data_IF_577118096896
#
_entry.id   IF_577118096896
#
_cell.length_a   1.000
_cell.length_b   1.000
_cell.length_c   1.000
_cell.angle_alpha   90.00
_cell.angle_beta   90.00
_cell.angle_gamma   90.00
#
_symmetry.space_group_name_H-M   'P 1'
#
loop_
_entity.id
_entity.type
_entity.pdbx_description
1 polymer ?
#
# COMPACT_ATOMS: atom_id res chain seq x y z
N UNK A 1 -8.75 1.07 33.57
CA UNK A 1 -8.51 0.34 32.74
C UNK A 1 -7.26 1.82 32.27
N UNK A 2 -7.76 2.67 31.74
CA UNK A 2 -6.84 3.68 30.73
C UNK A 2 -6.38 4.58 31.35
N UNK A 3 -6.71 4.54 32.73
CA UNK A 3 -5.94 5.47 34.09
C UNK A 3 -4.32 4.28 33.96
N UNK A 4 -4.48 3.33 34.35
CA UNK A 4 -3.48 2.33 35.08
C UNK A 4 -2.42 1.73 33.27
N UNK A 5 -3.34 2.03 32.22
CA UNK A 5 -2.61 1.81 31.08
C UNK A 5 -1.18 3.09 30.89
N UNK A 6 -2.26 4.21 30.98
CA UNK A 6 -1.29 5.73 30.89
C UNK A 6 0.11 5.56 32.05
N UNK A 7 -0.56 4.80 33.10
CA UNK A 7 0.74 5.21 34.10
C UNK A 7 1.49 4.23 33.47
N UNK A 8 1.51 3.05 33.23
CA UNK A 8 2.46 2.16 33.20
C UNK A 8 3.09 2.13 31.73
N UNK A 9 2.87 3.92 31.00
CA UNK A 9 3.66 3.82 29.70
C UNK A 9 4.50 4.75 30.09
N UNK A 10 6.07 4.22 29.43
CA UNK A 10 7.21 5.44 29.11
C UNK A 10 7.10 6.53 28.61
N UNK A 11 7.52 7.62 28.68
CA UNK A 11 7.31 9.11 27.88
C UNK A 11 8.29 8.35 26.95
N UNK A 12 9.39 8.26 26.82
CA UNK A 12 10.08 7.45 25.32
C UNK A 12 9.98 7.20 24.60
N UNK A 13 8.85 5.65 25.06
CA UNK A 13 8.63 5.04 23.87
C UNK A 13 7.66 5.74 23.42
N UNK A 14 6.34 6.52 23.88
CA UNK A 14 5.05 6.95 23.45
C UNK A 14 5.87 8.41 22.38
N UNK A 15 6.92 9.00 22.67
CA UNK A 15 7.43 9.58 21.53
C UNK A 15 7.91 9.23 20.17
N UNK A 16 8.25 8.32 19.99
CA UNK A 16 9.15 7.35 19.37
C UNK A 16 8.08 7.10 18.24
N UNK A 17 6.62 6.61 19.22
CA UNK A 17 5.32 5.39 18.84
C UNK A 17 4.53 7.00 18.02
N UNK A 18 4.67 7.72 18.60
CA UNK A 18 3.93 8.94 17.90
C UNK A 18 4.44 9.51 16.82
N UNK A 19 5.50 9.78 16.76
CA UNK A 19 6.19 9.55 15.50
C UNK A 19 5.92 9.18 14.32
N UNK A 20 5.45 7.53 14.31
CA UNK A 20 5.09 6.75 12.97
C UNK A 20 3.78 7.03 12.41
N UNK A 21 4.13 6.97 11.34
CA UNK A 21 3.33 6.79 10.46
C UNK A 21 2.05 6.21 10.63
N UNK A 22 2.25 4.93 11.02
CA UNK A 22 1.41 4.15 11.07
C UNK A 22 0.54 4.37 12.27
N UNK A 23 0.99 4.90 13.04
CA UNK A 23 0.42 5.50 14.27
C UNK A 23 -0.55 6.60 14.07
N UNK A 24 0.22 7.96 13.14
CA UNK A 24 -0.60 9.24 13.13
C UNK A 24 -1.79 8.97 12.07
N UNK A 25 -1.25 7.78 11.29
CA UNK A 25 -2.92 7.86 10.65
C UNK A 25 -3.54 6.85 11.09
N UNK A 26 -3.60 6.10 11.51
CA UNK A 26 -4.76 5.37 12.67
C UNK A 26 -5.29 6.18 13.92
N UNK A 27 -4.55 7.11 14.49
CA UNK A 27 -5.14 8.10 15.01
C UNK A 27 -5.93 9.20 14.28
N UNK A 28 -5.70 9.38 13.44
CA UNK A 28 -6.11 10.91 12.76
C UNK A 28 -7.56 10.06 11.97
N UNK A 29 -7.54 8.80 11.50
CA UNK A 29 -8.56 7.95 11.07
C UNK A 29 -9.62 7.89 12.27
N UNK A 30 -9.12 7.58 13.19
CA UNK A 30 -9.79 7.62 14.78
C UNK A 30 -10.43 8.55 15.25
N UNK A 31 -9.98 9.60 14.99
CA UNK A 31 -10.72 10.71 15.26
C UNK A 31 -11.61 11.52 14.51
N UNK A 32 -11.16 11.06 13.43
CA UNK A 32 -12.23 11.72 11.50
C UNK A 32 -13.43 10.78 12.05
N UNK A 33 -13.35 9.27 12.53
CA UNK A 33 -14.14 8.53 12.63
C UNK A 33 -15.03 9.49 14.19
N UNK A 34 -14.22 9.72 14.90
CA UNK A 34 -15.16 10.04 16.23
C UNK A 34 -15.74 11.33 15.97
N UNK A 35 -15.52 11.94 15.32
CA UNK A 35 -15.88 13.84 14.75
C UNK A 35 -17.03 13.66 14.54
N UNK A 36 -16.98 12.56 12.85
CA UNK A 36 -18.22 12.59 12.06
C UNK A 36 -19.25 11.56 12.72
N UNK A 37 -19.47 10.68 13.58
CA UNK A 37 -20.08 9.97 14.46
C UNK A 37 -20.93 10.78 15.51
N UNK A 38 -20.05 11.67 16.03
CA UNK A 38 -20.38 12.76 17.40
C UNK A 38 -21.52 13.76 16.32
N UNK A 39 -20.80 14.58 15.39
CA UNK A 39 -22.03 15.07 14.40
C UNK A 39 -23.25 14.62 14.16
N UNK A 40 -23.48 13.55 13.69
CA UNK A 40 -24.27 12.53 13.40
C UNK A 40 -25.27 12.14 14.70
N UNK A 41 -24.92 11.96 15.56
CA UNK A 41 -25.92 11.62 16.96
C UNK A 41 -26.31 12.52 18.04
N UNK A 42 -25.96 13.80 17.79
CA UNK A 42 -26.02 15.24 18.46
C UNK A 42 -26.59 15.38 19.81
N UNK A 43 -26.50 14.09 20.71
CA UNK A 43 -27.14 13.71 21.90
C UNK A 43 -26.03 13.11 22.88
N UNK A 44 -26.36 12.88 24.20
CA UNK A 44 -25.90 11.95 25.19
C UNK A 44 -24.82 10.88 25.09
N UNK A 45 -25.03 10.43 23.88
CA UNK A 45 -24.53 9.36 23.15
C UNK A 45 -22.90 9.84 22.66
N UNK A 46 -22.56 10.94 22.52
CA UNK A 46 -21.35 11.42 22.24
C UNK A 46 -20.50 10.86 23.69
N UNK A 47 -20.89 11.21 24.44
CA UNK A 47 -20.05 10.91 25.44
C UNK A 47 -19.27 9.23 25.13
N UNK A 48 -19.98 8.17 24.72
CA UNK A 48 -19.54 6.71 24.57
C UNK A 48 -18.74 7.16 23.52
N UNK A 49 -19.15 7.79 22.40
CA UNK A 49 -17.94 7.65 20.98
C UNK A 49 -16.76 8.40 21.70
N UNK A 50 -16.76 9.46 22.73
CA UNK A 50 -15.42 9.62 22.88
C UNK A 50 -14.76 9.07 23.96
N UNK A 51 -15.31 8.06 24.84
CA UNK A 51 -15.15 7.00 25.54
C UNK A 51 -14.31 5.99 24.14
N UNK A 52 -14.89 5.49 23.63
CA UNK A 52 -14.31 4.58 22.51
C UNK A 52 -12.69 5.48 21.48
N UNK A 53 -13.17 6.46 21.84
CA UNK A 53 -12.44 7.14 20.66
C UNK A 53 -10.72 7.34 22.06
N UNK A 54 -11.20 7.36 23.05
CA UNK A 54 -9.73 7.27 24.31
C UNK A 54 -9.29 5.75 24.32
N UNK A 55 -10.22 4.91 24.52
CA UNK A 55 -10.27 3.42 24.76
C UNK A 55 -9.27 2.70 23.61
N UNK A 56 -9.68 3.32 21.90
CA UNK A 56 -8.54 2.90 21.33
C UNK A 56 -7.04 3.61 21.09
N UNK A 57 -6.92 4.88 21.47
CA UNK A 57 -5.89 5.35 21.53
C UNK A 57 -5.08 4.91 22.22
N UNK A 58 -5.55 4.64 23.69
CA UNK A 58 -4.35 3.25 24.79
C UNK A 58 -4.16 1.98 24.39
N UNK A 59 -5.25 1.59 23.57
CA UNK A 59 -5.02 0.39 23.26
C UNK A 59 -3.89 0.26 22.17
N UNK A 60 -4.17 1.33 21.14
CA UNK A 60 -2.63 1.56 20.08
C UNK A 60 -1.65 1.94 20.71
N UNK A 61 -1.54 2.41 22.08
CA UNK A 61 0.13 2.70 22.49
C UNK A 61 0.39 1.33 23.48
N UNK A 62 -0.99 0.84 23.85
CA UNK A 62 -0.45 -0.37 24.61
C UNK A 62 -0.12 -1.37 23.47
N UNK A 63 -0.29 -1.30 22.03
CA UNK A 63 0.45 -2.41 21.19
C UNK A 63 1.90 -2.47 21.46
N UNK A 64 2.15 -1.33 22.11
CA UNK A 64 3.86 -1.46 22.29
C UNK A 64 4.33 -1.70 23.44
N UNK A 65 3.73 -1.65 24.15
CA UNK A 65 4.27 -2.10 25.75
C UNK A 65 3.92 -3.13 26.03
N UNK A 66 2.77 -4.12 26.07
CA UNK A 66 2.49 -5.39 26.05
C UNK A 66 3.69 -7.02 25.39
N UNK A 67 3.80 -7.76 26.63
CA UNK A 67 4.43 -8.76 26.38
C UNK A 67 3.37 -9.52 25.65
N UNK A 68 3.64 -10.48 24.98
CA UNK A 68 2.82 -11.33 23.36
C UNK A 68 1.98 -12.36 24.47
N UNK A 69 0.75 -12.14 24.80
CA UNK A 69 -0.12 -13.37 25.72
C UNK A 69 -1.16 -13.56 24.56
N UNK A 70 -1.95 -14.63 24.55
CA UNK A 70 -3.31 -14.83 24.16
C UNK A 70 -4.08 -13.82 24.42
N UNK A 71 -4.23 -13.30 25.65
CA UNK A 71 -5.44 -11.97 25.82
C UNK A 71 -5.63 -11.09 25.17
N UNK A 72 -4.11 -10.54 24.86
CA UNK A 72 -3.86 -9.33 23.77
C UNK A 72 -4.47 -10.04 22.39
N UNK A 73 -4.00 -11.27 22.01
CA UNK A 73 -4.80 -11.36 20.86
C UNK A 73 -6.73 -11.19 20.55
N UNK A 74 -6.84 -11.67 21.86
CA UNK A 74 -8.27 -11.84 22.17
C UNK A 74 -8.98 -10.71 22.15
N UNK A 75 -8.44 -9.88 22.88
CA UNK A 75 -9.13 -8.02 22.67
C UNK A 75 -8.45 -7.34 21.31
N UNK A 76 -7.60 -8.04 20.49
CA UNK A 76 -8.08 -7.36 18.98
C UNK A 76 -8.82 -7.95 18.34
N UNK A 77 -8.95 -8.87 18.56
CA UNK A 77 -9.86 -9.89 17.96
C UNK A 77 -11.82 -9.34 18.22
N UNK A 78 -11.95 -8.94 19.35
CA UNK A 78 -12.51 -8.24 20.01
C UNK A 78 -12.90 -6.79 19.23
N UNK A 79 -11.87 -6.02 19.22
CA UNK A 79 -12.18 -4.84 18.70
C UNK A 79 -12.16 -4.84 16.81
N UNK A 80 -11.52 -6.36 16.64
CA UNK A 80 -11.70 -5.98 15.17
C UNK A 80 -13.18 -6.13 14.89
N UNK A 81 -14.16 -7.43 15.48
CA UNK A 81 -15.08 -7.85 15.52
C UNK A 81 -16.13 -6.57 16.11
N UNK A 82 -15.86 -5.44 17.16
CA UNK A 82 -16.65 -4.54 17.10
C UNK A 82 -16.90 -3.44 15.87
N UNK A 83 -15.36 -3.23 14.80
CA UNK A 83 -15.76 -2.64 13.74
C UNK A 83 -16.41 -3.15 12.74
N UNK A 84 -16.16 -4.51 12.76
CA UNK A 84 -17.20 -5.42 11.43
C UNK A 84 -18.44 -4.90 11.74
N UNK A 85 -19.03 -4.67 13.47
CA UNK A 85 -19.83 -5.12 13.43
C UNK A 85 -20.96 -3.95 13.24
N UNK A 86 -19.94 -2.67 14.11
CA UNK A 86 -20.22 -1.51 14.06
C UNK A 86 -20.73 -0.84 12.08
N UNK A 87 -20.02 -1.37 11.14
CA UNK A 87 -20.08 -0.89 9.69
C UNK A 87 -21.63 -1.19 9.04
N UNK A 88 -21.97 -2.52 9.20
CA UNK A 88 -23.64 -2.29 8.94
C UNK A 88 -24.63 -2.31 10.06
N UNK A 89 -24.10 -1.77 11.09
CA UNK A 89 -25.38 -0.90 12.28
C UNK A 89 -25.27 0.25 11.56
N UNK A 90 -24.15 0.73 11.54
CA UNK A 90 -24.48 2.42 10.74
C UNK A 90 -25.12 2.27 9.92
N UNK A 91 -24.43 1.22 8.58
CA UNK A 91 -25.16 1.68 7.60
C UNK A 91 -26.45 1.17 6.76
N UNK A 92 -27.23 0.42 7.73
CA UNK A 92 -28.14 -0.10 7.80
C UNK A 92 -29.19 1.02 8.70
N UNK A 93 -28.65 2.51 9.36
CA UNK A 93 -29.41 2.83 10.06
C UNK A 93 -30.20 2.65 11.26
N UNK A 94 -29.79 1.71 11.88
CA UNK A 94 -30.09 0.43 12.93
C UNK A 94 -30.29 1.08 14.10
N UNK A 95 -29.53 2.39 14.43
CA UNK A 95 -29.21 3.59 15.50
C UNK A 95 -30.68 4.23 15.28
N UNK A 96 -31.65 4.47 15.94
CA UNK A 96 -32.05 5.27 16.49
C UNK A 96 -32.01 6.85 16.25
N UNK A 97 -32.38 8.07 15.97
CA UNK A 97 -31.93 9.49 15.38
C UNK A 97 -30.25 9.69 14.81
N UNK A 98 -30.60 8.55 13.92
CA UNK A 98 -29.28 9.30 13.66
C UNK A 98 -29.60 10.54 12.36
N UNK A 99 -28.66 11.39 12.69
CA UNK A 99 -29.10 12.43 11.36
C UNK A 99 -27.91 12.36 10.56
N UNK A 100 -28.79 12.10 9.26
CA UNK A 100 -27.48 12.27 8.22
C UNK A 100 -27.41 13.77 7.90
N UNK A 101 -26.38 14.21 7.51
CA UNK A 101 -25.56 15.31 7.19
C UNK A 101 -25.19 15.22 5.85
N UNK A 102 -25.41 15.97 4.76
CA UNK A 102 -24.76 16.22 3.40
C UNK A 102 -23.44 17.14 3.87
N UNK A 103 -22.46 16.50 3.92
CA UNK A 103 -21.58 17.58 4.47
C UNK A 103 -20.94 18.71 3.10
N UNK A 104 -21.35 17.75 1.55
CA UNK A 104 -20.79 18.79 0.58
C UNK A 104 -21.77 18.53 -0.69
N UNK A 105 -22.35 19.12 -0.83
CA UNK A 105 -23.50 19.20 -2.25
C UNK A 105 -22.46 19.72 -3.33
N UNK A 106 -21.90 19.49 -4.51
CA UNK A 106 -21.78 19.35 -5.60
C UNK A 106 -22.37 18.93 -6.91
N UNK A 107 -22.63 19.84 -7.88
CA UNK A 107 -23.65 19.91 -9.06
C UNK A 107 -24.62 18.42 -8.73
N UNK A 108 -25.50 18.68 -7.57
CA UNK A 108 -26.15 17.75 -7.07
C UNK A 108 -25.68 16.08 -6.98
N UNK A 109 -24.48 16.25 -6.31
CA UNK A 109 -24.02 14.88 -5.72
C UNK A 109 -23.89 15.23 -4.35
N UNK A 110 -24.12 14.43 -3.58
CA UNK A 110 -23.66 14.68 -2.01
C UNK A 110 -22.93 13.79 -1.40
N UNK A 111 -22.35 14.47 -0.85
CA UNK A 111 -21.40 13.54 0.14
C UNK A 111 -21.95 13.50 1.70
N UNK A 112 -22.09 12.08 1.93
CA UNK A 112 -23.16 11.60 2.92
C UNK A 112 -21.92 11.83 4.20
N UNK A 113 -22.22 11.84 5.88
CA UNK A 113 -21.59 11.66 6.64
C UNK A 113 -21.54 9.73 6.75
N UNK A 114 -22.52 9.45 6.20
CA UNK A 114 -22.54 8.27 6.33
C UNK A 114 -21.72 6.73 5.28
N UNK A 115 -21.41 8.02 4.26
CA UNK A 115 -20.35 7.40 3.32
C UNK A 115 -18.98 7.30 3.83
N UNK A 116 -18.41 9.09 4.65
CA UNK A 116 -17.43 8.82 5.01
C UNK A 116 -17.07 8.18 6.34
N UNK A 117 -18.02 8.09 7.37
CA UNK A 117 -17.93 6.39 7.96
C UNK A 117 -17.75 5.09 7.66
N UNK A 118 -18.65 5.15 6.89
CA UNK A 118 -18.50 3.73 6.62
C UNK A 118 -16.90 3.60 6.13
N UNK A 119 -16.29 4.04 4.82
CA UNK A 119 -15.01 4.54 4.56
C UNK A 119 -13.91 4.26 5.88
N UNK A 120 -14.30 5.38 6.85
CA UNK A 120 -13.06 4.90 7.77
C UNK A 120 -13.66 3.56 8.71
N UNK A 121 -13.90 3.51 8.94
CA UNK A 121 -14.74 2.28 9.61
C UNK A 121 -14.17 0.94 8.50
N UNK A 122 -14.26 0.65 7.83
CA UNK A 122 -13.47 -0.46 6.61
C UNK A 122 -12.02 -0.21 6.64
N UNK A 123 -11.41 0.76 6.38
CA UNK A 123 -10.18 1.55 6.70
C UNK A 123 -9.16 0.73 8.13
N UNK A 124 -10.34 1.24 8.96
CA UNK A 124 -9.39 0.39 10.54
C UNK A 124 -9.93 -0.86 11.27
N UNK A 125 -10.85 -1.92 10.62
CA UNK A 125 -11.24 -2.71 10.53
C UNK A 125 -10.27 -3.29 9.82
N UNK A 126 -9.50 -3.00 8.49
CA UNK A 126 -8.34 -3.64 7.70
C UNK A 126 -7.09 -3.82 8.29
N UNK A 127 -7.01 -2.54 9.13
CA UNK A 127 -5.80 -2.32 9.65
C UNK A 127 -5.90 -3.02 10.87
N UNK A 128 -6.78 -3.17 12.16
CA UNK A 128 -7.01 -3.79 12.92
C UNK A 128 -7.05 -5.31 12.72
N UNK A 129 -7.23 -6.00 11.72
CA UNK A 129 -7.15 -7.10 11.03
C UNK A 129 -5.42 -7.81 11.14
N UNK A 130 -5.09 -6.98 10.19
CA UNK A 130 -3.46 -6.70 9.89
C UNK A 130 -2.41 -7.24 11.66
N UNK A 131 -2.87 -5.93 12.43
CA UNK A 131 -2.57 -6.03 13.65
C UNK A 131 -2.35 -7.25 14.59
N UNK A 132 -4.27 -7.35 14.79
CA UNK A 132 -4.59 -8.71 15.37
C UNK A 132 -3.63 -10.09 14.09
N UNK A 133 -3.73 -10.37 12.94
CA UNK A 133 -3.14 -11.54 12.67
C UNK A 133 -1.60 -11.46 13.01
N UNK A 134 -1.23 -10.32 12.74
CA UNK A 134 0.75 -10.10 13.66
C UNK A 134 0.77 -10.47 14.12
N UNK A 135 -0.37 -10.61 15.47
CA UNK A 135 -0.29 -10.87 16.87
C UNK A 135 -0.05 -12.38 16.66
N UNK A 136 -1.26 -13.03 16.20
CA UNK A 136 -1.51 -14.63 16.09
C UNK A 136 -0.49 -15.18 15.35
N UNK A 137 0.31 -14.53 14.57
CA UNK A 137 1.67 -15.57 14.27
C UNK A 137 2.60 -14.69 14.88
N UNK A 138 2.83 -14.38 15.74
CA UNK A 138 4.01 -13.73 16.80
C UNK A 138 3.57 -15.25 17.80
N UNK A 139 2.46 -15.08 18.39
CA UNK A 139 2.23 -15.92 19.47
C UNK A 139 2.35 -17.32 19.05
N UNK A 140 2.03 -17.98 17.97
CA UNK A 140 2.00 -18.96 16.93
C UNK A 140 3.75 -19.59 17.06
N UNK A 141 4.45 -18.54 16.17
CA UNK A 141 5.80 -18.77 16.39
C UNK A 141 6.71 -18.80 17.99
N UNK A 142 5.95 -18.31 18.38
CA UNK A 142 6.59 -18.30 20.12
C UNK A 142 6.54 -20.14 20.89
N UNK A 143 5.16 -20.27 20.57
CA UNK A 143 4.76 -21.70 20.70
C UNK A 143 5.59 -22.83 20.04
N UNK A 144 6.14 -22.69 18.73
CA UNK A 144 7.01 -24.04 17.91
C UNK A 144 8.56 -23.60 18.84
N UNK A 145 8.98 -22.31 18.98
CA UNK A 145 10.21 -22.59 20.10
C UNK A 145 10.55 -21.93 20.93
N UNK A 146 9.90 -22.94 22.17
CA UNK A 146 10.09 -23.38 23.56
C UNK A 146 11.16 -22.89 24.16
N UNK A 147 12.17 -22.75 23.18
CA UNK A 147 13.75 -23.45 24.33
C UNK A 147 14.35 -21.56 23.82
N UNK A 148 14.11 -21.15 22.57
CA UNK A 148 14.70 -20.02 22.86
C UNK A 148 14.09 -18.81 23.55
N UNK A 149 12.88 -18.68 23.96
CA UNK A 149 11.75 -17.92 24.36
C UNK A 149 12.70 -18.16 26.33
N UNK A 150 12.93 -19.48 26.70
CA UNK A 150 13.51 -19.77 27.76
C UNK A 150 14.83 -19.00 28.15
N UNK A 151 16.06 -19.02 26.89
CA UNK A 151 17.27 -18.51 27.09
C UNK A 151 16.88 -16.82 27.51
N UNK A 152 15.90 -16.35 27.01
CA UNK A 152 15.94 -14.71 26.91
C UNK A 152 14.99 -14.68 28.28
N UNK A 153 14.18 -15.67 29.23
CA UNK A 153 14.00 -15.19 30.50
C UNK A 153 15.00 -15.52 32.16
N UNK A 154 16.16 -15.64 31.11
CA UNK A 154 17.23 -15.51 32.15
C UNK A 154 18.04 -14.70 32.42
N UNK A 155 17.46 -13.76 31.52
CA UNK A 155 18.31 -12.24 31.46
C UNK A 155 17.64 -11.07 32.03
N UNK A 156 17.30 -11.48 33.46
CA UNK A 156 16.78 -9.87 34.49
C UNK A 156 17.26 -8.48 33.85
N UNK A 157 16.87 -7.61 33.30
CA UNK A 157 17.02 -6.48 33.06
C UNK A 157 18.04 -6.04 31.89
N UNK A 158 17.42 -5.94 30.54
CA UNK A 158 17.79 -5.28 29.85
C UNK A 158 16.56 -5.04 29.26
N UNK A 159 16.36 -2.95 28.40
CA UNK A 159 15.84 -3.50 28.09
C UNK A 159 15.59 -2.33 26.02
N UNK A 160 14.99 -3.21 25.45
CA UNK A 160 14.56 -3.58 23.80
C UNK A 160 15.66 -4.74 23.64
N UNK A 161 15.05 -5.66 23.40
CA UNK A 161 15.54 -6.54 22.68
C UNK A 161 14.98 -5.94 21.47
N UNK A 162 15.92 -5.47 20.35
CA UNK A 162 15.79 -5.21 19.11
C UNK A 162 16.04 -6.92 18.56
N UNK A 163 14.67 -6.95 17.92
CA UNK A 163 15.00 -8.15 17.34
C UNK A 163 16.36 -8.18 16.36
N UNK A 164 17.51 -8.23 16.26
CA UNK A 164 18.36 -8.51 15.72
C UNK A 164 17.69 -9.59 14.67
N UNK A 165 17.14 -8.81 13.23
CA UNK A 165 16.55 -9.69 12.16
C UNK A 165 17.36 -11.14 12.53
N UNK A 166 16.51 -12.54 12.49
CA UNK A 166 16.92 -13.65 12.77
C UNK A 166 17.10 -13.78 11.07
N UNK A 167 18.54 -14.32 11.16
CA UNK A 167 19.16 -14.73 9.79
C UNK A 167 19.12 -13.70 9.17
N UNK A 168 20.72 -13.54 8.74
CA UNK A 168 21.10 -12.52 7.35
C UNK A 168 21.28 -13.92 6.34
N UNK A 169 19.91 -13.23 5.49
CA UNK A 169 19.74 -13.77 4.37
C UNK A 169 20.27 -13.54 3.17
N UNK A 170 21.82 -13.45 3.31
CA UNK A 170 22.67 -13.39 1.72
C UNK A 170 21.55 -13.82 0.35
N UNK A 171 21.39 -12.90 0.07
CA UNK A 171 20.54 -12.70 -1.09
C UNK A 171 21.31 -13.11 -2.32
N UNK A 172 21.08 -14.45 -3.22
CA UNK A 172 21.75 -14.45 -4.32
C UNK A 172 21.49 -13.71 -5.13
N UNK A 173 22.31 -12.55 -5.82
CA UNK A 173 21.37 -12.18 -7.37
C UNK A 173 21.14 -12.85 -8.35
N UNK A 174 21.65 -13.63 -8.12
CA UNK A 174 21.09 -14.98 -9.66
C UNK A 174 19.99 -15.55 -9.52
N UNK A 175 19.26 -15.51 -8.43
CA UNK A 175 17.97 -15.66 -8.12
C UNK A 175 16.62 -14.60 -8.29
N UNK A 176 16.67 -14.17 -9.71
CA UNK A 176 16.05 -13.69 -10.41
C UNK A 176 14.60 -14.21 -11.14
N UNK A 177 13.03 -13.55 -10.70
CA UNK A 177 12.12 -14.49 -11.29
C UNK A 177 12.31 -15.19 -13.09
N UNK A 178 13.60 -14.36 -13.70
CA UNK A 178 13.62 -14.93 -15.27
C UNK A 178 15.14 -14.84 -15.28
N UNK A 179 15.82 -16.44 -15.07
CA UNK A 179 17.42 -15.91 -14.76
C UNK A 179 17.91 -15.43 -15.90
N UNK A 180 17.52 -15.95 -17.29
CA UNK A 180 17.77 -15.59 -18.44
C UNK A 180 18.11 -14.06 -18.61
N UNK A 181 17.14 -12.92 -18.06
CA UNK A 181 16.98 -11.68 -18.26
C UNK A 181 18.11 -11.45 -17.18
N UNK A 182 18.05 -11.88 -16.10
CA UNK A 182 18.34 -10.94 -15.08
C UNK A 182 20.57 -11.45 -15.13
N UNK A 183 21.13 -12.32 -16.41
CA UNK A 183 22.56 -13.04 -16.32
C UNK A 183 23.22 -11.56 -16.39
N UNK A 184 24.37 -12.08 -15.98
CA UNK A 184 25.37 -11.49 -15.54
C UNK A 184 25.89 -9.95 -16.10
N UNK A 185 25.45 -10.46 -17.67
CA UNK A 185 25.80 -9.48 -18.72
C UNK A 185 25.05 -7.74 -18.52
N UNK A 186 25.93 -6.99 -19.36
CA UNK A 186 25.39 -5.50 -19.33
C UNK A 186 24.22 -5.60 -20.14
N UNK A 187 23.36 -4.65 -19.95
CA UNK A 187 21.89 -4.31 -20.93
C UNK A 187 22.56 -3.52 -21.45
N UNK A 188 22.62 -4.29 -23.29
CA UNK A 188 22.87 -3.03 -24.30
C UNK A 188 21.40 -1.72 -24.06
N UNK A 189 21.84 -0.34 -24.54
CA UNK A 189 21.15 0.56 -24.32
C UNK A 189 20.10 0.82 -25.21
N UNK A 190 20.10 0.03 -25.93
CA UNK A 190 18.71 -0.51 -26.80
C UNK A 190 17.74 -0.84 -26.20
N UNK A 191 18.05 -1.84 -25.76
CA UNK A 191 16.97 -2.59 -24.68
C UNK A 191 16.73 -1.66 -23.42
N UNK A 192 17.04 -1.18 -22.92
CA UNK A 192 17.08 0.04 -22.15
C UNK A 192 15.74 1.14 -22.43
N UNK A 193 16.57 1.80 -23.55
CA UNK A 193 15.63 2.63 -24.11
C UNK A 193 14.33 2.08 -25.22
N UNK A 194 14.07 0.82 -25.06
CA UNK A 194 12.67 0.04 -25.31
C UNK A 194 12.18 -0.05 -24.37
N UNK A 195 12.85 -0.56 -23.04
CA UNK A 195 11.89 -0.65 -21.80
C UNK A 195 11.28 0.58 -21.40
N UNK A 196 11.91 1.97 -21.39
CA UNK A 196 11.45 2.62 -20.85
C UNK A 196 10.46 3.73 -21.90
N UNK A 197 10.96 3.61 -23.31
CA UNK A 197 9.96 3.81 -24.49
C UNK A 197 8.95 3.13 -24.61
N UNK A 198 8.43 1.97 -24.01
CA UNK A 198 7.12 0.91 -23.61
C UNK A 198 6.25 1.37 -22.64
N UNK A 199 7.18 1.80 -21.58
CA UNK A 199 6.05 2.53 -19.83
C UNK A 199 6.04 3.84 -20.51
N UNK A 200 6.38 4.45 -21.41
CA UNK A 200 6.03 6.23 -21.74
C UNK A 200 5.14 6.44 -22.52
N UNK A 201 5.35 5.36 -23.43
CA UNK A 201 4.01 4.89 -24.44
C UNK A 201 3.02 4.42 -23.85
N UNK A 202 2.97 3.27 -23.17
CA UNK A 202 2.01 2.92 -22.65
C UNK A 202 0.98 4.07 -21.24
N UNK A 203 1.86 4.36 -20.75
CA UNK A 203 0.69 5.28 -20.28
C UNK A 203 0.14 6.70 -20.92
N UNK A 204 1.56 7.13 -21.34
CA UNK A 204 0.86 8.38 -22.17
C UNK A 204 -0.61 7.79 -23.48
N UNK A 205 -0.33 6.52 -23.76
CA UNK A 205 -1.72 6.30 -24.53
C UNK A 205 -2.40 5.37 -23.32
N UNK A 206 -2.68 5.28 -22.41
CA UNK A 206 -3.71 5.12 -21.40
C UNK A 206 -4.30 6.40 -20.91
N UNK A 207 -3.40 7.33 -20.42
CA UNK A 207 -3.98 9.23 -20.19
C UNK A 207 -5.13 9.00 -21.81
N UNK A 208 -4.22 9.19 -22.58
CA UNK A 208 -5.03 9.81 -23.85
C UNK A 208 -6.60 8.43 -24.29
N UNK A 209 -6.59 7.05 -23.61
CA UNK A 209 -7.45 6.54 -23.82
C UNK A 209 -8.63 6.72 -22.60
N UNK A 210 -8.29 7.13 -21.30
CA UNK A 210 -9.23 7.95 -20.63
C UNK A 210 -10.04 8.93 -20.87
N UNK A 211 -8.98 10.07 -21.43
CA UNK A 211 -9.57 11.28 -21.45
C UNK A 211 -9.80 11.78 -22.83
N UNK A 212 -9.84 11.27 -23.73
CA UNK A 212 -10.25 11.52 -25.28
C UNK A 212 -11.66 11.17 -25.54
N UNK A 213 -12.20 11.58 -26.27
CA UNK A 213 -13.94 10.85 -26.69
C UNK A 213 -13.58 9.57 -27.76
N UNK A 214 -14.39 8.83 -27.59
CA UNK A 214 -14.13 7.61 -28.38
C UNK A 214 -15.05 7.47 -29.90
N UNK A 215 -14.84 8.95 -30.49
CA UNK A 215 -15.44 9.05 -31.57
C UNK A 215 -13.81 9.71 -32.33
N UNK A 216 -13.07 9.96 -31.54
CA UNK A 216 -11.89 10.23 -32.39
C UNK A 216 -10.61 8.93 -32.58
N UNK A 217 -10.81 9.54 -33.97
CA UNK A 217 -9.77 8.04 -34.96
C UNK A 217 -8.37 7.83 -34.87
N UNK A 218 -8.16 6.31 -34.00
CA UNK A 218 -7.31 5.97 -33.42
C UNK A 218 -7.46 5.71 -32.02
N UNK A 219 -8.78 5.99 -31.27
CA UNK A 219 -8.88 5.70 -30.13
C UNK A 219 -8.80 4.06 -29.53
N UNK A 220 -8.93 3.38 -30.36
CA UNK A 220 -9.28 1.59 -30.78
C UNK A 220 -7.60 1.25 -30.22
N UNK A 221 -7.07 1.51 -31.44
CA UNK A 221 -5.20 1.11 -31.48
C UNK A 221 -4.88 1.85 -30.15
N UNK A 222 -5.07 3.06 -29.45
CA UNK A 222 -4.27 3.99 -28.35
C UNK A 222 -4.88 2.81 -27.08
N UNK A 223 -5.56 2.69 -27.02
CA UNK A 223 -6.38 1.46 -26.23
C UNK A 223 -5.51 0.12 -25.93
N UNK A 224 -5.54 -0.29 -26.78
CA UNK A 224 -4.54 -1.65 -27.09
C UNK A 224 -3.32 -1.41 -26.94
N UNK A 225 -2.54 -0.64 -27.77
CA UNK A 225 -1.19 -0.02 -27.38
C UNK A 225 -0.88 0.25 -26.12
N UNK A 226 -1.59 0.66 -25.29
CA UNK A 226 -1.61 1.18 -24.09
C UNK A 226 -1.17 -0.57 -22.97
N UNK A 227 -2.27 -1.04 -23.51
CA UNK A 227 -2.48 -2.39 -22.40
C UNK A 227 -1.04 -3.26 -22.95
N UNK A 228 -0.62 -3.67 -23.99
CA UNK A 228 0.12 -4.36 -24.75
C UNK A 228 1.62 -3.72 -24.20
N UNK A 229 1.92 -2.45 -24.65
CA UNK A 229 3.46 -1.83 -23.96
C UNK A 229 3.33 -1.97 -22.85
N UNK A 230 1.64 -1.42 -21.52
CA UNK A 230 2.04 -1.74 -20.04
C UNK A 230 2.45 -3.43 -19.86
N UNK A 231 2.25 -4.22 -20.35
CA UNK A 231 2.36 -5.63 -19.63
C UNK A 231 3.58 -5.64 -20.46
N UNK A 232 4.07 -5.28 -21.70
CA UNK A 232 5.59 -5.43 -21.92
C UNK A 232 6.60 -4.67 -20.62
N UNK A 233 6.43 -3.92 -20.74
CA UNK A 233 6.87 -2.79 -19.56
C UNK A 233 7.09 -3.65 -18.11
N UNK A 234 6.05 -3.86 -17.60
CA UNK A 234 5.60 -4.64 -16.48
C UNK A 234 6.19 -6.03 -16.26
N UNK A 235 5.95 -6.89 -17.31
CA UNK A 235 6.54 -8.42 -17.39
C UNK A 235 8.24 -7.90 -17.64
N UNK A 236 8.85 -7.47 -18.14
CA UNK A 236 10.11 -6.90 -18.51
C UNK A 236 10.63 -6.78 -17.04
N UNK A 237 9.72 -5.72 -15.87
CA UNK A 237 10.25 -5.45 -14.85
C UNK A 237 10.31 -6.38 -13.75
N UNK A 238 8.94 -7.40 -13.78
CA UNK A 238 8.93 -8.39 -13.29
C UNK A 238 9.45 -9.39 -12.64
N UNK A 239 9.94 -9.75 -14.44
CA UNK A 239 10.90 -10.96 -14.71
C UNK A 239 12.47 -10.52 -13.98
N UNK A 240 12.90 -8.88 -14.31
CA UNK A 240 14.04 -8.37 -13.18
C UNK A 240 14.27 -8.30 -12.18
N UNK A 241 13.11 -8.55 -11.09
CA UNK A 241 12.81 -8.50 -9.91
C UNK A 241 13.68 -9.65 -9.11
N UNK A 242 13.94 -9.93 -7.97
CA UNK A 242 14.69 -10.84 -6.96
C UNK A 242 13.30 -11.70 -6.16
N UNK A 243 13.06 -13.21 -6.76
CA UNK A 243 11.76 -13.74 -6.19
C UNK A 243 11.60 -13.74 -4.75
N UNK A 244 12.57 -13.67 -4.20
CA UNK A 244 12.39 -13.69 -2.89
C UNK A 244 12.00 -12.50 -1.86
N UNK A 245 12.76 -10.93 -2.96
CA UNK A 245 12.43 -9.86 -2.17
C UNK A 245 10.92 -9.83 -2.73
N UNK A 246 10.17 -10.00 -4.43
CA UNK A 246 9.49 -9.57 -4.56
C UNK A 246 7.87 -10.44 -3.77
N UNK A 247 8.08 -11.41 -3.36
CA UNK A 247 7.86 -12.87 -2.74
C UNK A 247 7.53 -11.83 -1.23
N UNK A 248 8.43 -10.96 -0.72
CA UNK A 248 8.32 -10.52 0.87
C UNK A 248 7.45 -8.95 0.57
N UNK A 249 7.96 -8.47 -0.85
CA UNK A 249 7.38 -7.04 -1.01
C UNK A 249 5.70 -7.35 -1.51
N UNK A 250 5.40 -8.23 -2.05
CA UNK A 250 3.90 -8.30 -2.42
C UNK A 250 3.14 -9.35 -1.27
N UNK A 251 3.75 -9.87 -0.47
CA UNK A 251 3.04 -10.34 1.20
C UNK A 251 3.41 -9.12 2.44
N UNK A 252 3.93 -8.51 1.80
CA UNK A 252 4.18 -6.75 3.10
C UNK A 252 2.59 -6.35 3.02
N UNK A 253 2.10 -6.06 4.12
CA UNK A 253 0.79 -5.45 4.20
C UNK A 253 0.83 -3.93 3.50
N UNK A 254 1.75 -3.70 3.92
CA UNK A 254 2.06 -2.21 3.19
C UNK A 254 1.47 -1.78 1.85
N UNK A 255 2.32 -3.51 1.25
CA UNK A 255 1.95 -3.28 -0.26
C UNK A 255 0.58 -3.94 -0.80
N UNK A 256 0.06 -5.09 0.10
CA UNK A 256 -1.03 -5.46 -0.04
C UNK A 256 -2.39 -4.59 0.14
N UNK A 257 -2.36 -3.30 1.32
CA UNK A 257 -3.15 -2.99 1.63
C UNK A 257 -2.99 -1.34 0.28
N UNK A 258 -2.32 -1.02 -0.05
CA UNK A 258 -2.29 -0.05 -1.03
C UNK A 258 -2.70 -0.42 -2.30
N UNK A 259 -2.48 -1.89 -2.54
CA UNK A 259 -2.50 -2.66 -4.04
C UNK A 259 -4.20 -2.84 -4.04
N UNK A 260 -4.44 -2.96 -2.63
CA UNK A 260 -6.18 -3.22 -2.53
C UNK A 260 -7.06 -2.14 -2.78
N UNK A 261 -6.57 -0.85 -2.51
CA UNK A 261 -6.79 0.45 -2.48
C UNK A 261 -7.08 1.17 -3.91
N UNK A 262 -6.05 0.50 -4.99
CA UNK A 262 -5.68 1.13 -6.04
C UNK A 262 -6.87 0.01 -6.96
N UNK A 263 -6.96 -1.33 -6.18
CA UNK A 263 -7.85 -1.93 -7.55
C UNK A 263 -8.95 -1.06 -7.15
N UNK A 264 -9.33 -1.63 -6.53
CA UNK A 264 -10.65 -0.77 -5.54
C UNK A 264 -11.24 0.71 -6.30
N UNK A 265 -10.18 1.80 -6.41
CA UNK A 265 -10.22 2.80 -6.96
C UNK A 265 -10.09 2.12 -8.42
N UNK A 266 -9.93 1.19 -9.83
CA UNK A 266 -9.59 1.22 -10.46
C UNK A 266 -11.02 0.67 -11.22
N UNK A 267 -11.77 -0.59 -10.10
CA UNK A 267 -12.81 -1.07 -10.20
C UNK A 267 -14.09 -0.13 -10.43
N UNK A 268 -13.59 1.40 -9.12
CA UNK A 268 -14.52 2.26 -9.10
C UNK A 268 -14.46 3.64 -10.71
N UNK A 269 -13.52 3.76 -10.93
CA UNK A 269 -13.11 3.93 -12.24
C UNK A 269 -13.86 3.54 -13.40
N UNK A 270 -13.90 2.18 -13.63
CA UNK A 270 -14.10 1.34 -14.79
C UNK A 270 -15.86 1.64 -14.76
N UNK A 271 -16.08 1.31 -13.25
CA UNK A 271 -17.81 1.55 -13.46
C UNK A 271 -18.22 3.01 -13.72
N UNK A 272 -17.68 3.72 -13.28
CA UNK A 272 -18.15 5.16 -14.27
C UNK A 272 -18.32 5.18 -15.43
N UNK A 273 -16.64 4.95 -15.87
CA UNK A 273 -16.98 4.66 -17.38
C UNK A 273 -18.09 3.87 -17.76
N UNK A 274 -18.89 3.21 -17.45
CA UNK A 274 -20.17 2.58 -17.53
C UNK A 274 -19.41 1.14 -18.29
N UNK A 275 -18.30 0.53 -17.83
CA UNK A 275 -17.99 -0.17 -18.41
C UNK A 275 -17.24 -0.46 -19.76
N UNK A 276 -17.17 1.01 -20.15
CA UNK A 276 -16.58 1.19 -21.95
C UNK A 276 -15.21 0.48 -21.93
N UNK A 277 -15.27 0.28 -23.36
CA UNK A 277 -13.80 -0.94 -23.20
C UNK A 277 -12.59 -0.09 -23.69
N UNK A 278 -12.97 1.37 -23.73
CA UNK A 278 -11.14 2.39 -24.35
C UNK A 278 -11.01 2.72 -23.18
N UNK A 279 -11.98 3.29 -22.26
CA UNK A 279 -11.20 3.96 -20.99
C UNK A 279 -11.02 2.56 -20.01
N UNK A 280 -11.34 1.62 -20.33
CA UNK A 280 -11.47 0.49 -19.19
C UNK A 280 -9.57 0.27 -19.57
N UNK A 281 -9.13 -0.37 -20.92
CA UNK A 281 -7.68 -0.64 -21.02
C UNK A 281 -6.73 0.78 -20.89
N UNK A 282 -6.95 1.99 -20.65
CA UNK A 282 -6.72 3.09 -20.12
C UNK A 282 -6.12 2.83 -18.45
N UNK A 283 -7.46 2.20 -17.85
CA UNK A 283 -7.35 2.18 -16.50
C UNK A 283 -6.42 0.88 -16.37
N UNK A 284 -6.71 -0.55 -16.52
CA UNK A 284 -6.16 -1.44 -16.17
C UNK A 284 -4.26 -0.43 -17.26
N UNK A 285 -4.23 -0.37 -18.31
CA UNK A 285 -2.75 0.08 -18.01
C UNK A 285 -2.16 0.86 -17.06
N UNK A 286 -2.46 1.93 -16.73
CA UNK A 286 -2.26 2.65 -15.44
C UNK A 286 -2.41 2.14 -14.15
N UNK A 287 -3.26 0.54 -14.01
CA UNK A 287 -2.77 -0.27 -12.77
C UNK A 287 -1.63 -0.86 -13.21
N UNK A 288 -1.62 -1.52 -14.26
CA UNK A 288 -0.26 -2.30 -14.41
C UNK A 288 1.03 -0.99 -14.51
N UNK A 289 0.77 -0.44 -14.79
CA UNK A 289 2.06 0.74 -14.41
C UNK A 289 2.72 0.93 -13.36
N UNK A 290 1.46 1.11 -12.47
CA UNK A 290 1.36 1.40 -11.08
C UNK A 290 2.43 0.45 -9.94
N UNK A 291 1.41 -1.26 -10.53
CA UNK A 291 2.33 -2.05 -10.24
C UNK A 291 3.78 -2.40 -10.13
N UNK A 292 4.28 -2.38 -10.90
CA UNK A 292 5.64 -2.02 -11.23
C UNK A 292 6.34 -1.01 -10.93
N UNK A 293 5.73 0.10 -10.66
CA UNK A 293 6.23 1.00 -9.42
C UNK A 293 6.70 0.77 -8.16
N UNK A 294 5.38 0.06 -7.64
CA UNK A 294 5.25 -0.40 -6.21
C UNK A 294 6.40 -1.69 -6.02
N UNK A 295 6.58 -2.41 -7.27
CA UNK A 295 7.19 -3.17 -6.91
C UNK A 295 8.74 -3.07 -7.12
N UNK A 296 9.45 -2.05 -7.86
CA UNK A 296 10.63 -1.39 -8.36
C UNK A 296 11.64 -1.93 -6.43
N UNK A 297 11.14 -2.00 -5.52
CA UNK A 297 11.70 -2.31 -4.12
C UNK A 297 12.15 -3.87 -4.42
N UNK A 298 11.83 -4.98 -5.07
CA UNK A 298 12.08 -6.08 -5.40
C UNK A 298 12.76 -6.25 -6.25
N UNK A 299 13.59 -5.02 -6.65
CA UNK A 299 14.78 -5.10 -7.77
C UNK A 299 16.42 -4.55 -6.80
N UNK A 300 17.10 -5.32 -6.99
CA UNK A 300 18.25 -5.12 -6.38
C UNK A 300 19.10 -4.28 -6.44
N UNK A 301 19.83 -3.31 -5.84
CA UNK A 301 20.85 -2.27 -6.16
C UNK A 301 21.09 -2.79 -7.24
N UNK A 302 22.32 -3.76 -7.66
CA UNK A 302 22.96 -3.98 -9.39
C UNK A 302 21.99 -3.63 -10.01
N UNK A 303 20.85 -4.53 -10.23
CA UNK A 303 19.88 -4.41 -11.73
C UNK A 303 19.57 -3.05 -11.65
N UNK A 304 19.03 -2.06 -10.26
CA UNK A 304 18.65 -0.84 -10.39
C UNK A 304 19.39 0.39 -11.41
N UNK A 305 20.76 0.23 -10.94
CA UNK A 305 22.13 0.50 -11.35
C UNK A 305 22.32 -0.09 -12.98
N UNK A 306 22.05 -1.12 -13.49
CA UNK A 306 21.84 -1.85 -14.72
C UNK A 306 21.17 -1.19 -15.34
N UNK A 307 19.91 -0.69 -15.41
CA UNK A 307 18.77 0.06 -15.56
C UNK A 307 18.64 1.08 -15.49
N UNK A 308 19.93 1.94 -14.84
CA UNK A 308 20.11 3.14 -14.77
C UNK A 308 18.71 4.41 -13.97
N UNK A 309 18.20 2.95 -13.19
CA UNK A 309 17.07 3.41 -12.21
C UNK A 309 17.05 4.24 -11.39
N UNK A 310 16.75 5.80 -11.32
CA UNK A 310 16.43 6.74 -10.84
C UNK A 310 15.41 6.87 -9.60
N UNK A 311 15.42 7.01 -8.46
CA UNK A 311 14.25 7.08 -7.72
C UNK A 311 13.25 8.03 -8.04
N UNK A 312 13.85 9.44 -8.71
CA UNK A 312 12.97 10.77 -9.23
C UNK A 312 12.31 10.15 -10.35
N UNK A 313 12.43 8.95 -11.02
CA UNK A 313 11.53 8.12 -11.95
C UNK A 313 10.34 7.46 -11.23
N UNK A 314 10.90 7.09 -10.15
CA UNK A 314 9.52 6.28 -8.98
C UNK A 314 8.40 7.62 -8.61
N UNK A 315 8.98 8.18 -8.63
CA UNK A 315 8.27 10.00 -7.59
C UNK A 315 7.93 10.12 -8.85
N UNK A 316 8.19 10.96 -9.96
CA UNK A 316 7.50 11.21 -11.62
C UNK A 316 6.40 10.00 -11.64
N UNK A 317 6.42 8.67 -11.05
CA UNK A 317 5.55 7.81 -11.74
C UNK A 317 3.77 8.03 -10.90
N UNK A 318 4.27 8.13 -9.68
CA UNK A 318 3.84 8.21 -8.10
C UNK A 318 2.81 9.67 -8.43
N UNK A 319 3.77 10.66 -8.74
CA UNK A 319 2.60 12.03 -8.89
C UNK A 319 1.97 12.24 -10.15
N UNK A 320 2.58 11.46 -11.27
CA UNK A 320 1.71 11.53 -12.33
C UNK A 320 0.53 10.34 -12.18
N UNK A 321 0.68 9.24 -11.47
CA UNK A 321 -0.22 8.33 -11.14
C UNK A 321 -1.89 9.22 -10.21
N UNK A 322 -1.11 9.55 -8.97
CA UNK A 322 -2.21 10.79 -8.72
C UNK A 322 -2.93 12.07 -9.50
N UNK A 323 -2.33 12.64 -10.56
CA UNK A 323 -2.56 13.98 -11.17
C UNK A 323 -4.15 12.90 -11.77
N UNK A 324 -3.67 11.93 -12.57
CA UNK A 324 -4.27 11.28 -13.45
C UNK A 324 -5.87 10.89 -12.66
N UNK A 325 -5.70 10.06 -11.34
CA UNK A 325 -6.85 9.52 -10.26
C UNK A 325 -7.38 11.34 -10.06
N UNK A 326 -6.67 11.76 -9.76
CA UNK A 326 -7.24 13.52 -8.91
C UNK A 326 -7.85 14.00 -10.02
N UNK A 327 -7.63 14.33 -11.15
CA UNK A 327 -8.34 15.01 -12.21
C UNK A 327 -9.50 13.98 -12.69
N UNK A 328 -9.62 12.75 -12.13
CA UNK A 328 -11.11 12.20 -12.79
C UNK A 328 -12.12 12.08 -11.48
N UNK A 329 -11.29 12.46 -10.38
CA UNK A 329 -12.07 12.65 -9.14
C UNK A 329 -12.92 14.49 -9.41
N UNK A 330 -12.02 15.17 -10.01
CA UNK A 330 -12.16 16.49 -9.88
C UNK A 330 -13.32 16.93 -10.74
N UNK A 331 -12.77 15.88 -12.45
CA UNK A 331 -14.37 16.09 -13.43
C UNK A 331 -15.24 15.35 -12.46
N UNK A 332 -14.88 14.44 -12.20
CA UNK A 332 -16.49 13.51 -11.15
C UNK A 332 -17.28 14.42 -10.05
N UNK A 333 -16.59 15.20 -9.84
CA UNK A 333 -17.25 15.91 -8.40
C UNK A 333 -17.69 17.28 -8.72
N UNK A 334 -16.71 17.76 -9.67
CA UNK A 334 -16.44 19.81 -10.06
C UNK A 334 -17.03 19.91 -11.40
N UNK A 335 -16.06 19.57 -12.42
CA UNK A 335 -16.42 19.78 -13.65
C UNK A 335 -17.46 19.12 -14.67
N UNK A 336 -17.51 17.56 -14.45
CA UNK A 336 -18.55 17.54 -15.07
C UNK A 336 -18.31 17.22 -16.75
N UNK A 337 -17.24 17.50 -17.17
CA UNK A 337 -16.96 17.81 -18.45
C UNK A 337 -17.25 15.93 -19.42
N UNK A 338 -16.61 15.36 -18.57
CA UNK A 338 -16.78 14.03 -19.69
C UNK A 338 -18.15 12.94 -19.16
N UNK A 339 -19.09 13.43 -18.94
CA UNK A 339 -20.54 13.22 -18.65
C UNK A 339 -20.29 11.86 -17.35
N UNK A 340 -19.59 11.83 -16.79
CA UNK A 340 -18.83 10.74 -16.10
C UNK A 340 -20.42 10.53 -14.80
N UNK A 341 -21.04 9.16 -14.55
CA UNK A 341 -22.49 8.94 -13.87
C UNK A 341 -21.67 9.13 -12.92
N UNK A 342 -22.13 9.01 -11.70
CA UNK A 342 -22.08 8.34 -10.39
C UNK A 342 -23.33 7.67 -9.91
N UNK A 343 -22.94 6.51 -9.86
CA UNK A 343 -23.77 5.42 -10.08
C UNK A 343 -23.39 4.43 -8.92
N UNK A 344 -24.82 3.70 -8.03
CA UNK A 344 -24.89 3.12 -6.65
C UNK A 344 -24.05 2.13 -7.06
N UNK A 345 -23.05 1.58 -6.49
CA UNK A 345 -21.93 0.71 -6.37
C UNK A 345 -22.30 -0.48 -5.86
N UNK A 346 -22.94 -0.16 -4.32
CA UNK A 346 -23.63 -0.69 -3.66
C UNK A 346 -24.99 -1.07 -3.31
N UNK A 347 -25.92 -1.63 -3.55
CA UNK A 347 -27.63 -1.75 -2.83
C UNK A 347 -27.48 -2.74 -2.05
N UNK A 348 -27.43 -2.52 -0.78
CA UNK A 348 -27.97 -3.82 0.21
C UNK A 348 -28.72 -3.74 0.80
N UNK A 349 -29.90 -4.57 1.39
CA UNK A 349 -30.73 -4.86 1.68
C UNK A 349 -30.77 -5.77 2.74
N UNK A 350 -31.00 -5.56 4.27
CA UNK A 350 -30.57 -6.15 5.36
C UNK A 350 -31.83 -5.86 6.46
N UNK A 351 -32.50 -6.83 6.98
CA UNK A 351 -33.80 -6.34 8.24
C UNK A 351 -34.55 -5.88 7.63
N UNK A 352 -34.66 -5.69 6.17
CA UNK A 352 -35.68 -4.16 5.67
C UNK A 352 -35.56 -3.36 5.45
N UNK A 353 -34.02 -2.98 5.52
CA UNK A 353 -33.63 -1.70 5.33
C UNK A 353 -32.87 -1.19 4.02
N UNK A 354 -32.45 -0.30 3.62
CA UNK A 354 -31.88 -0.45 2.47
C UNK A 354 -30.86 0.59 2.25
N UNK A 355 -29.71 0.11 2.41
CA UNK A 355 -28.29 1.08 2.29
C UNK A 355 -27.50 1.27 0.75
N UNK A 356 -27.63 2.44 0.30
CA UNK A 356 -27.31 2.88 -1.34
C UNK A 356 -25.92 3.74 -0.96
N UNK A 357 -24.75 2.66 -1.44
CA UNK A 357 -23.16 3.27 -1.26
C UNK A 357 -23.03 4.08 -3.21
N UNK A 358 -22.63 5.30 -2.53
CA UNK A 358 -22.21 5.88 -4.43
C UNK A 358 -20.96 5.44 -4.42
N UNK A 359 -20.45 5.93 -5.84
CA UNK A 359 -19.45 5.33 -6.41
C UNK A 359 -18.47 6.56 -6.77
N UNK A 360 -18.75 7.79 -6.44
CA UNK A 360 -18.20 8.87 -6.04
C UNK A 360 -17.69 9.50 -4.94
N UNK A 361 -18.42 9.08 -3.26
CA UNK A 361 -17.49 9.03 -2.31
C UNK A 361 -16.22 7.92 -2.12
N UNK A 362 -17.08 6.92 -2.57
CA UNK A 362 -16.29 5.96 -1.91
C UNK A 362 -14.80 5.93 -3.19
N UNK A 363 -14.75 6.31 -4.24
CA UNK A 363 -13.97 6.93 -5.23
C UNK A 363 -12.98 8.14 -4.33
N UNK A 364 -13.25 8.61 -3.88
CA UNK A 364 -12.93 10.60 -3.15
C UNK A 364 -12.32 9.58 -2.08
N UNK A 365 -12.42 8.44 -1.33
CA UNK A 365 -11.75 8.39 0.23
C UNK A 365 -11.02 7.43 -0.81
N UNK A 366 -10.72 6.74 -1.79
CA UNK A 366 -9.98 5.71 -1.53
C UNK A 366 -8.60 6.47 -2.14
N UNK A 367 -8.67 7.49 -3.04
CA UNK A 367 -7.80 8.47 -3.84
C UNK A 367 -6.87 9.09 -2.33
N UNK A 368 -7.88 10.03 -1.39
CA UNK A 368 -7.62 10.43 -0.45
C UNK A 368 -6.03 9.39 0.32
N UNK A 369 -6.56 8.00 0.34
CA UNK A 369 -6.18 6.97 1.25
C UNK A 369 -4.89 6.46 0.44
N UNK A 370 -4.44 6.79 -1.07
CA UNK A 370 -4.04 6.20 -1.83
C UNK A 370 -2.99 7.15 -1.59
N UNK A 371 -3.34 8.53 -1.97
CA UNK A 371 -2.48 9.91 -1.66
C UNK A 371 -1.73 9.97 -0.46
N UNK A 372 -2.38 9.60 0.49
CA UNK A 372 -1.65 9.75 1.94
C UNK A 372 -0.59 8.52 2.41
N UNK A 373 -0.97 7.37 2.24
CA UNK A 373 -0.08 6.49 1.89
C UNK A 373 1.21 5.97 1.00
N UNK A 374 1.01 6.32 -0.15
CA UNK A 374 2.68 7.02 -0.90
C UNK A 374 2.83 8.05 -1.12
N UNK A 375 2.66 8.85 -0.61
CA UNK A 375 2.87 10.42 0.11
C UNK A 375 3.98 10.51 0.63
N UNK A 376 3.99 9.29 2.00
CA UNK A 376 4.83 8.56 2.83
C UNK A 376 6.16 8.43 1.99
N UNK A 377 6.06 7.77 0.98
CA UNK A 377 6.86 6.63 -0.10
C UNK A 377 7.77 8.15 -0.81
N UNK A 378 7.07 9.41 -1.20
CA UNK A 378 7.70 10.47 -1.88
C UNK A 378 8.27 11.11 -0.67
N UNK A 379 7.85 11.15 0.75
CA UNK A 379 8.45 11.95 1.50
C UNK A 379 9.70 11.05 2.00
N UNK A 380 10.08 10.17 2.15
CA UNK A 380 10.94 9.36 2.42
C UNK A 380 11.81 9.48 1.71
N UNK A 381 11.36 9.22 0.29
CA UNK A 381 12.56 9.31 -1.13
C UNK A 381 13.40 10.80 -1.35
N UNK A 382 12.19 11.73 -0.62
CA UNK A 382 12.82 12.89 -0.69
C UNK A 382 13.73 13.27 0.28
N UNK A 383 13.58 13.07 1.59
CA UNK A 383 14.35 13.08 2.69
C UNK A 383 15.35 12.02 2.86
N UNK A 384 15.51 10.94 2.64
CA UNK A 384 17.00 10.38 2.20
C UNK A 384 17.82 10.41 0.92
N UNK A 385 19.32 10.85 1.30
CA UNK A 385 20.32 10.75 0.19
C UNK A 385 20.86 9.66 -0.36
N UNK A 386 19.95 8.72 -0.03
CA UNK A 386 20.81 7.03 -0.18
C UNK A 386 19.77 6.09 -1.18
N UNK A 387 20.23 6.33 -2.32
CA UNK A 387 19.66 5.25 -3.44
C UNK A 387 19.82 3.59 -2.85
N UNK A 388 20.70 3.18 -1.74
CA UNK A 388 20.45 1.70 -1.74
C UNK A 388 19.18 1.00 -0.96
N UNK A 389 18.36 2.19 0.07
CA UNK A 389 17.65 1.90 0.92
C UNK A 389 16.03 0.95 -0.11
N UNK A 390 15.50 0.27 0.75
CA UNK A 390 14.43 -0.42 0.35
C UNK A 390 13.42 0.74 0.95
N UNK A 391 12.34 1.47 0.11
CA UNK A 391 11.53 2.55 0.49
C UNK A 391 10.05 1.61 1.39
N UNK A 392 9.30 0.84 0.63
CA UNK A 392 8.53 -0.26 1.10
C UNK A 392 8.42 -1.38 2.25
N UNK A 393 10.27 -1.90 1.83
CA UNK A 393 10.19 -2.76 3.30
C UNK A 393 11.31 -2.13 4.58
N UNK A 394 10.94 -0.76 4.53
CA UNK A 394 11.61 -0.12 5.52
C UNK A 394 12.17 -0.44 7.27
N UNK A 395 13.21 -0.84 7.25
CA UNK A 395 14.22 -1.53 8.08
C UNK A 395 14.00 -2.94 8.11
N UNK A 396 13.54 -3.47 7.87
CA UNK A 396 13.39 -5.36 7.54
C UNK A 396 14.61 -6.04 6.80
N UNK A 397 14.99 -5.40 5.88
CA UNK A 397 16.31 -5.60 5.22
C UNK A 397 17.34 -4.47 4.94
N UNK A 398 18.55 -4.75 5.06
CA UNK A 398 19.54 -3.46 4.48
C UNK A 398 20.68 -4.35 3.27
N UNK A 399 20.81 -3.59 2.81
CA UNK A 399 21.62 -4.32 1.52
C UNK A 399 22.71 -3.86 1.92
N UNK A 400 24.10 -4.80 1.97
CA UNK A 400 25.25 -4.43 3.08
C UNK A 400 26.09 -4.92 1.29
N UNK A 401 26.07 -3.61 0.33
CA UNK A 401 26.93 -3.64 -0.73
C UNK A 401 28.46 -4.13 -0.88
N UNK A 402 29.21 -3.71 0.54
CA UNK A 402 30.25 -3.55 0.54
C UNK A 402 31.06 -5.08 1.39
N UNK A 403 29.88 -5.94 1.73
CA UNK A 403 30.61 -7.30 2.19
C UNK A 403 29.90 -7.86 0.63
N UNK A 404 28.85 -7.46 -0.55
CA UNK A 404 29.05 -8.38 -1.41
C UNK A 404 30.26 -8.05 -2.35
N UNK A 405 30.51 -7.35 -2.31
CA UNK A 405 31.55 -6.71 -3.32
C UNK A 405 32.70 -7.21 -2.81
N UNK A 406 33.65 -7.32 -1.71
CA UNK A 406 34.00 -7.97 -0.84
C UNK A 406 34.18 -9.53 -1.45
N UNK A 407 32.77 -10.26 -1.06
CA UNK A 407 32.73 -12.00 -1.29
C UNK A 407 32.60 -12.17 -2.45
N UNK A 408 32.20 -11.11 -3.62
CA UNK A 408 32.61 -11.19 -4.89
C UNK A 408 33.52 -11.48 -6.03
N UNK A 409 35.08 -10.49 -5.06
CA UNK A 409 36.48 -10.43 -5.08
C UNK A 409 37.07 -11.32 -4.66
N UNK A 410 36.68 -12.32 -3.61
CA UNK A 410 36.89 -12.86 -2.66
C UNK A 410 36.95 -14.46 -3.31
N UNK A 411 36.30 -15.05 -4.00
CA UNK A 411 35.77 -15.92 -5.14
C UNK A 411 36.54 -16.15 -6.03
N UNK A 412 37.88 -16.92 -5.92
CA UNK A 412 38.68 -17.04 -6.76
C UNK A 412 38.41 -18.15 -8.07
N UNK A 413 37.33 -18.56 -7.81
CA UNK A 413 36.33 -19.66 -9.23
C UNK A 413 35.71 -19.31 -10.10
N UNK A 414 35.29 -18.06 -9.81
CA UNK A 414 34.92 -16.98 -11.10
C UNK A 414 35.75 -16.28 -11.44
N UNK A 415 36.55 -16.14 -11.30
CA UNK A 415 37.87 -15.31 -12.05
C UNK A 415 38.77 -16.44 -12.80
N UNK A 416 39.07 -17.66 -12.48
CA UNK A 416 39.47 -18.39 -13.60
C UNK A 416 38.29 -18.66 -14.79
N UNK A 417 37.44 -18.99 -14.55
CA UNK A 417 36.28 -18.95 -15.62
C UNK A 417 35.97 -17.78 -16.72
N UNK A 418 36.74 -16.46 -16.49
CA UNK A 418 36.68 -15.30 -17.05
C UNK A 418 38.25 -15.32 -17.56
N UNK A 419 39.52 -15.94 -17.56
CA UNK A 419 40.23 -15.83 -17.96
C UNK A 419 40.85 -17.54 -19.36
N UNK A 420 39.08 -18.32 -19.37
CA UNK A 420 39.50 -19.15 -20.12
C UNK A 420 38.63 -18.95 -21.34
N UNK A 421 38.83 -17.75 -21.81
CA UNK A 421 38.20 -17.44 -23.52
C UNK A 421 39.84 -17.51 -24.17
N UNK A 422 39.98 -18.95 -24.71
CA UNK A 422 41.09 -18.52 -25.74
C UNK A 422 41.23 -17.67 -26.31
N UNK A 423 41.85 -16.72 -26.69
CA UNK A 423 42.16 -15.67 -27.99
C UNK A 423 42.64 -16.22 -29.32
N UNK A 424 41.59 -16.35 -29.96
CA UNK A 424 42.11 -16.52 -31.40
C UNK A 424 43.13 -15.92 -31.76
N UNK A 425 44.00 -16.70 -31.76
CA UNK A 425 45.25 -16.07 -33.32
C UNK A 425 44.43 -16.25 -34.46
N UNK A 426 44.67 -14.62 -35.32
CA UNK A 426 44.60 -14.37 -36.09
C UNK A 426 45.87 -13.91 -36.58
N UNK A 427 46.82 -14.10 -37.36
CA UNK A 427 47.82 -13.75 -38.05
C UNK A 427 47.59 -12.35 -39.21
#
# INVERSE_FOLDING_TARGET
>A
GIVVALADMRIEYVKIIVRTFDFCFLQGSNTLWAVVLSLEMNDLRVLVVLVCWLNFMCWLLQETYLRTSYLIVGVALCEWVFYVMLLPTLSLELVDDLHHYTLLTARGRELSTQDVLANVIGNMAMFTLRNLYRRYQNVKYRKNQPEAAMQALGYRHLPMQMHLASEPYAYDSCDTVWPRIGSLAAIASWKLVFLYGSGMVGGSCAAFSMFVPENTFGADVSAVLSVVASIVCTGVFACSCQRQLLKRVVTSFHFLFLTTQMIATAFCVIDIFSRRWIPTCGVVSSLLLAYSVLTVDALMPVMKRRLRFQYSTVVGGIILFWLVESALLLDVLVLGNWNLQDRVLLDFTLLGQRAKFYVAPFMLSRIITIVVWSGRFVFVTATRHNDNALILLRGNVEFDLERWKREAYSDPLRTIQRQSVPGKDFA
#
